data_IF_051723726381
#
_entry.id   IF_051723726381
#
_cell.length_a   1.000
_cell.length_b   1.000
_cell.length_c   1.000
_cell.angle_alpha   90.00
_cell.angle_beta   90.00
_cell.angle_gamma   90.00
#
_symmetry.space_group_name_H-M   'P 1'
#
loop_
_entity.id
_entity.type
_entity.pdbx_description
1 polymer ?
#
# COMPACT_ATOMS: atom_id res chain seq x y z
N UNK A 1 -7.40 -1.41 2.68
CA UNK A 1 -7.90 -1.09 1.34
C UNK A 1 -7.73 0.26 1.20
N UNK A 2 -6.72 1.42 -0.03
CA UNK A 2 -7.38 2.38 -0.21
C UNK A 2 -8.06 3.53 -0.62
N UNK A 3 -8.33 4.23 -0.99
CA UNK A 3 -9.50 5.10 -1.68
C UNK A 3 -9.49 6.68 -1.15
N UNK A 4 -9.59 7.80 -2.37
CA UNK A 4 -9.44 9.22 -1.92
C UNK A 4 -11.04 9.75 -1.88
N UNK A 5 -11.40 10.42 -0.83
CA UNK A 5 -12.46 10.80 -0.21
C UNK A 5 -13.94 9.89 -0.59
N UNK A 6 -14.02 9.30 -1.69
CA UNK A 6 -15.01 8.22 -1.78
C UNK A 6 -14.71 6.56 -1.80
N UNK A 7 -15.29 6.60 -0.88
CA UNK A 7 -14.46 4.71 -1.15
C UNK A 7 -15.49 3.81 -2.37
N UNK A 8 -16.34 4.14 -2.75
CA UNK A 8 -16.86 3.51 -4.05
C UNK A 8 -16.61 4.20 -5.17
N UNK A 9 -16.54 5.84 -5.68
CA UNK A 9 -16.26 6.06 -6.32
C UNK A 9 -14.78 6.40 -7.08
N UNK A 10 -13.97 6.50 -6.17
CA UNK A 10 -12.44 6.95 -5.97
C UNK A 10 -11.59 5.70 -5.35
N UNK A 11 -11.96 4.75 -5.63
CA UNK A 11 -11.69 3.54 -4.80
C UNK A 11 -10.23 3.21 -5.66
N UNK A 12 -8.66 3.02 -4.90
CA UNK A 12 -7.78 3.10 -5.71
C UNK A 12 -6.73 1.40 -5.72
N UNK A 13 -7.35 0.99 -4.54
CA UNK A 13 -6.94 -0.26 -3.95
C UNK A 13 -7.50 -1.44 -4.09
N UNK A 14 -8.26 -2.63 -4.39
CA UNK A 14 -9.21 -3.51 -4.75
C UNK A 14 -9.67 -3.84 -3.29
N UNK A 15 -10.83 -4.37 -3.55
CA UNK A 15 -11.00 -5.03 -1.89
C UNK A 15 -12.75 -5.49 -2.39
N UNK A 16 -12.63 -6.98 -2.20
CA UNK A 16 -13.86 -7.62 -2.49
C UNK A 16 -14.59 -8.10 -0.69
N UNK A 17 -16.28 -7.75 -0.69
CA UNK A 17 -16.54 -7.60 0.68
C UNK A 17 -16.79 -9.53 0.61
N UNK A 18 -17.25 -10.13 -0.20
CA UNK A 18 -17.14 -11.05 0.47
C UNK A 18 -16.07 -12.07 -0.21
N UNK A 19 -14.75 -12.03 0.57
CA UNK A 19 -13.75 -12.53 0.28
C UNK A 19 -14.06 -13.80 0.71
N UNK A 20 -13.27 -15.26 -0.22
CA UNK A 20 -13.61 -16.53 -0.53
C UNK A 20 -12.02 -16.38 0.72
N UNK A 21 -11.75 -17.35 1.70
CA UNK A 21 -10.60 -16.45 2.74
C UNK A 21 -9.76 -17.07 2.03
N UNK A 22 -9.54 -17.54 0.80
CA UNK A 22 -8.44 -18.19 -0.40
C UNK A 22 -7.69 -16.80 -1.21
N UNK A 23 -8.63 -16.04 -0.74
CA UNK A 23 -8.23 -14.95 -2.11
C UNK A 23 -8.67 -13.08 -1.33
N UNK A 24 -7.11 -13.82 0.14
CA UNK A 24 -7.07 -12.47 0.58
C UNK A 24 -6.81 -10.93 -0.13
N UNK A 25 -7.78 -10.13 -0.08
CA UNK A 25 -6.79 -8.32 -1.12
C UNK A 25 -5.93 -7.97 0.30
N UNK A 26 -5.06 -7.30 -0.67
CA UNK A 26 -4.30 -6.30 0.67
C UNK A 26 -3.07 -6.03 0.12
N UNK A 27 -2.17 -5.10 0.56
CA UNK A 27 -1.03 -4.68 -0.01
C UNK A 27 0.54 -5.34 1.04
N UNK A 28 0.75 -6.13 -0.01
CA UNK A 28 1.94 -7.42 0.53
C UNK A 28 3.11 -6.83 0.07
N UNK A 29 4.40 -7.64 0.86
CA UNK A 29 5.78 -7.42 0.52
C UNK A 29 6.10 -8.91 1.14
N UNK A 30 6.34 -9.25 -0.05
CA UNK A 30 7.18 -10.58 -0.11
C UNK A 30 8.61 -10.81 0.13
N UNK A 31 9.21 -11.68 0.89
CA UNK A 31 10.61 -11.42 1.38
C UNK A 31 11.37 -12.59 0.97
N UNK A 32 11.92 -12.99 0.06
CA UNK A 32 12.36 -14.35 -0.35
C UNK A 32 13.99 -14.67 0.03
N UNK A 33 14.16 -15.63 0.54
CA UNK A 33 15.70 -15.65 1.16
C UNK A 33 16.03 -17.19 0.51
N UNK A 34 16.58 -17.64 -0.10
CA UNK A 34 16.57 -19.05 -0.69
C UNK A 34 15.12 -19.28 -0.95
N UNK A 35 14.96 -20.87 -0.69
CA UNK A 35 13.65 -21.11 -0.80
C UNK A 35 12.44 -20.81 0.26
N UNK A 36 12.98 -19.84 1.45
CA UNK A 36 11.57 -19.80 2.15
C UNK A 36 11.45 -18.47 1.38
N UNK A 37 9.74 -17.95 1.39
CA UNK A 37 9.15 -17.00 1.17
C UNK A 37 8.12 -16.78 2.56
N UNK A 38 7.83 -15.43 2.82
CA UNK A 38 7.51 -14.77 3.88
C UNK A 38 7.18 -13.34 4.08
N UNK A 39 5.71 -13.27 4.92
CA UNK A 39 5.41 -11.32 5.24
C UNK A 39 6.03 -10.86 6.40
N UNK A 40 6.18 -9.73 6.31
CA UNK A 40 6.46 -8.85 7.43
C UNK A 40 4.82 -9.21 8.50
N UNK A 41 3.72 -9.11 7.92
CA UNK A 41 2.42 -9.47 8.15
C UNK A 41 1.85 -11.11 8.49
N UNK A 42 2.83 -11.74 8.01
CA UNK A 42 2.77 -13.39 8.24
C UNK A 42 1.58 -13.75 6.81
N UNK A 43 0.41 -12.85 6.61
CA UNK A 43 -0.23 -12.88 5.60
C UNK A 43 0.06 -12.59 4.48
N UNK A 44 0.11 -13.40 3.22
CA UNK A 44 -0.65 -14.30 2.70
C UNK A 44 -0.05 -15.29 2.97
N UNK A 45 1.59 -15.34 2.72
CA UNK A 45 2.46 -17.08 3.00
C UNK A 45 2.17 -17.99 3.86
N UNK A 46 1.74 -16.96 5.17
CA UNK A 46 0.97 -17.85 6.01
C UNK A 46 2.65 -18.63 6.99
N UNK A 47 3.88 -18.17 6.54
CA UNK A 47 4.84 -18.72 6.92
C UNK A 47 5.23 -18.51 8.20
N UNK A 48 5.66 -19.28 8.86
CA UNK A 48 6.00 -19.20 10.45
C UNK A 48 7.04 -18.08 10.73
N UNK A 49 6.95 -17.04 11.42
CA UNK A 49 7.47 -15.87 11.85
C UNK A 49 8.40 -16.11 13.02
N UNK A 50 9.86 -15.73 13.38
CA UNK A 50 10.33 -16.17 14.74
C UNK A 50 9.99 -15.14 15.38
N UNK A 51 9.50 -14.01 14.86
CA UNK A 51 9.14 -12.79 16.50
C UNK A 51 7.98 -12.55 15.61
N UNK A 52 6.85 -11.52 15.87
CA UNK A 52 5.97 -10.70 14.99
C UNK A 52 5.49 -9.54 16.60
N UNK A 53 5.98 -8.09 16.17
CA UNK A 53 4.84 -7.78 16.91
C UNK A 53 3.92 -6.30 15.60
N UNK A 54 3.00 -6.08 16.19
CA UNK A 54 2.22 -4.97 15.07
C UNK A 54 2.03 -3.98 16.78
N UNK A 55 2.15 -2.71 15.81
CA UNK A 55 1.86 -1.65 17.37
C UNK A 55 1.13 -0.76 16.06
N UNK A 56 -0.10 -0.41 16.46
CA UNK A 56 -1.09 0.88 16.05
C UNK A 56 -0.72 2.42 16.72
N UNK A 57 -0.66 2.69 16.07
CA UNK A 57 -0.52 4.44 16.53
C UNK A 57 -1.79 5.27 16.19
N UNK A 58 -1.85 6.62 16.31
CA UNK A 58 -3.22 7.38 15.93
C UNK A 58 -2.28 7.34 14.17
N UNK A 59 -3.20 7.42 13.17
CA UNK A 59 -2.76 7.68 11.98
C UNK A 59 -1.99 6.77 11.35
N UNK A 60 -1.26 5.55 12.15
CA UNK A 60 -0.05 5.04 11.51
C UNK A 60 -0.14 3.54 12.20
N UNK A 61 0.43 2.41 11.52
CA UNK A 61 0.83 1.30 11.76
C UNK A 61 1.92 0.65 11.52
N UNK A 62 2.48 -0.24 12.56
CA UNK A 62 4.36 -0.21 12.79
C UNK A 62 4.50 -1.90 12.79
N UNK A 63 4.29 -2.68 11.87
CA UNK A 63 4.43 -4.33 12.05
C UNK A 63 6.17 -4.60 11.95
N UNK A 64 6.35 -5.46 13.26
CA UNK A 64 8.01 -5.46 13.11
C UNK A 64 8.02 -6.82 13.55
N UNK A 65 8.74 -7.64 12.08
CA UNK A 65 8.82 -9.55 12.21
C UNK A 65 10.05 -9.55 11.83
N UNK A 66 10.61 -11.03 12.07
CA UNK A 66 12.23 -11.46 11.77
C UNK A 66 11.38 -13.16 11.20
N UNK A 67 12.21 -13.47 10.34
CA UNK A 67 12.34 -14.75 9.93
C UNK A 67 13.74 -15.03 9.91
N UNK A 68 14.39 -16.44 10.26
CA UNK A 68 16.33 -16.85 9.88
C UNK A 68 17.02 -15.52 10.40
N UNK A 69 16.95 -14.48 10.92
CA UNK A 69 17.55 -13.29 11.72
C UNK A 69 17.43 -12.59 10.82
N UNK A 70 16.56 -11.98 9.57
CA UNK A 70 16.34 -11.23 8.75
C UNK A 70 15.22 -10.35 9.40
N UNK A 71 15.22 -9.18 10.04
CA UNK A 71 14.34 -8.16 10.43
C UNK A 71 13.29 -7.77 9.53
N UNK A 72 12.57 -7.24 9.81
CA UNK A 72 11.50 -6.53 8.62
C UNK A 72 10.83 -5.52 9.86
N UNK A 73 10.51 -4.12 9.55
CA UNK A 73 9.91 -3.25 9.93
C UNK A 73 8.97 -2.22 9.06
N UNK A 74 7.66 -2.84 8.59
CA UNK A 74 6.91 -2.09 7.87
C UNK A 74 5.83 -0.73 8.77
N UNK A 75 6.50 0.31 8.55
CA UNK A 75 5.88 1.47 8.63
C UNK A 75 4.29 1.93 8.01
N UNK A 76 3.63 2.28 7.89
CA UNK A 76 2.33 2.34 6.89
C UNK A 76 1.84 3.93 7.43
N UNK A 77 1.66 4.97 7.15
CA UNK A 77 0.69 6.17 7.27
C UNK A 77 0.28 6.69 5.89
N UNK A 78 -0.62 7.64 6.57
CA UNK A 78 -1.25 8.42 5.27
C UNK A 78 -0.59 9.92 5.92
N UNK A 79 0.24 10.95 5.35
CA UNK A 79 1.03 11.83 5.34
C UNK A 79 -0.34 13.04 5.67
N UNK A 80 -0.10 13.86 6.62
CA UNK A 80 -1.33 15.21 6.05
C UNK A 80 -0.69 15.97 5.07
N UNK A 81 -2.09 16.60 4.44
CA UNK A 81 -1.64 17.48 3.31
C UNK A 81 -1.59 16.70 1.93
N UNK A 82 -0.92 15.73 2.55
CA UNK A 82 -0.76 14.92 0.96
C UNK A 82 -2.03 13.58 0.42
N UNK A 83 -2.48 12.88 -0.76
CA UNK A 83 -2.89 12.45 -1.28
C UNK A 83 -2.08 11.08 -1.36
N UNK A 84 -1.78 10.21 -0.69
CA UNK A 84 -0.62 8.95 -0.41
C UNK A 84 -0.98 8.44 0.48
N UNK A 85 -0.89 7.05 0.62
CA UNK A 85 -0.35 5.89 1.58
C UNK A 85 0.68 5.98 1.37
N UNK A 86 1.96 5.93 2.78
CA UNK A 86 3.29 5.96 2.48
C UNK A 86 3.47 4.44 3.39
N UNK A 87 4.79 4.06 2.38
CA UNK A 87 5.28 2.60 3.54
C UNK A 87 6.55 2.77 3.49
N UNK A 88 7.11 2.91 4.69
CA UNK A 88 8.42 2.93 4.83
C UNK A 88 8.83 1.23 5.09
N UNK A 89 9.55 0.21 4.29
CA UNK A 89 10.22 -1.08 4.63
C UNK A 89 11.22 -0.94 4.83
N UNK A 90 11.73 -1.56 6.68
CA UNK A 90 13.58 -1.55 6.31
C UNK A 90 13.70 -2.96 6.78
N UNK A 91 14.22 -3.64 6.06
CA UNK A 91 15.02 -4.78 6.25
C UNK A 91 16.95 -5.21 6.89
N UNK A 92 16.80 -5.51 8.48
CA UNK A 92 18.08 -5.71 8.97
C UNK A 92 18.23 -6.98 9.04
N UNK A 93 19.32 -7.32 8.89
CA UNK A 93 20.18 -8.90 8.22
C UNK A 93 20.75 -8.55 10.06
N UNK A 94 20.30 -9.32 10.95
CA UNK A 94 20.92 -9.52 12.38
C UNK A 94 21.83 -10.77 12.57
N UNK A 95 22.06 -11.45 11.57
CA UNK A 95 23.23 -12.53 11.47
C UNK A 95 24.75 -12.22 11.46
N UNK A 96 25.50 -12.67 11.34
CA UNK A 96 27.15 -12.56 11.28
C UNK A 96 27.47 -13.09 9.99
N UNK A 97 26.29 -13.48 9.25
CA UNK A 97 26.82 -13.78 7.73
C UNK A 97 25.88 -12.88 6.33
N UNK A 98 26.49 -12.85 5.65
CA UNK A 98 25.22 -12.03 4.31
C UNK A 98 24.24 -12.38 3.78
N UNK A 99 23.25 -11.54 4.10
CA UNK A 99 22.16 -12.51 2.76
C UNK A 99 21.73 -11.72 1.72
N UNK A 100 21.53 -12.84 0.94
CA UNK A 100 21.07 -12.58 -0.51
C UNK A 100 19.22 -12.51 -0.06
N UNK A 101 18.51 -11.78 -0.72
CA UNK A 101 17.21 -11.49 -0.60
C UNK A 101 16.21 -10.95 -2.36
N UNK A 102 15.66 -11.60 -1.84
CA UNK A 102 14.32 -10.63 -2.83
C UNK A 102 13.16 -10.23 -2.60
N UNK A 103 13.01 -8.67 -2.54
CA UNK A 103 11.93 -8.40 -2.11
C UNK A 103 10.95 -8.08 -3.18
N UNK A 104 9.30 -8.94 -2.93
CA UNK A 104 8.60 -8.21 -4.06
C UNK A 104 7.39 -6.95 -3.26
N UNK A 105 7.03 -6.16 -3.93
CA UNK A 105 6.10 -5.38 -3.54
C UNK A 105 4.65 -5.91 -3.89
N UNK A 106 3.62 -5.94 -3.51
CA UNK A 106 2.56 -6.16 -3.89
C UNK A 106 1.40 -5.04 -3.88
N UNK A 107 0.64 -4.32 -4.67
CA UNK A 107 -1.15 -4.01 -4.83
C UNK A 107 -1.84 -4.37 -6.08
N UNK A 108 -2.71 -4.17 -5.91
CA UNK A 108 -3.51 -4.49 -6.98
C UNK A 108 -5.07 -3.48 -6.73
N UNK A 109 -4.94 -3.15 -8.28
CA UNK A 109 -5.62 -1.64 -8.45
C UNK A 109 -7.01 -2.05 -8.59
N UNK A 110 -7.81 -1.27 -8.09
CA UNK A 110 -9.06 -1.06 -8.19
C UNK A 110 -9.67 -0.74 -9.78
N UNK A 111 -10.93 -0.65 -10.92
CA UNK A 111 -10.86 0.06 -11.74
C UNK A 111 -11.71 1.28 -11.15
N UNK A 112 -10.93 1.86 -9.96
CA UNK A 112 -11.82 3.41 -9.76
C UNK A 112 -13.20 2.80 -8.67
N UNK A 113 -14.37 2.38 -9.77
CA UNK A 113 -15.80 2.19 -9.26
C UNK A 113 -15.64 0.82 -8.27
N UNK A 114 -15.68 1.06 -7.13
CA UNK A 114 -15.59 -0.41 -6.23
C UNK A 114 -16.95 -1.44 -6.53
N UNK A 115 -18.09 -0.68 -7.47
CA UNK A 115 -18.89 -1.36 -7.64
C UNK A 115 -18.97 -2.12 -8.34
N UNK A 116 -18.60 -1.85 -9.92
CA UNK A 116 -18.19 -2.27 -10.81
C UNK A 116 -17.24 -2.77 -10.86
N UNK A 117 -15.96 -2.75 -10.13
CA UNK A 117 -15.03 -3.68 -10.04
C UNK A 117 -15.00 -4.93 -9.23
N UNK A 118 -16.34 -4.63 -8.48
CA UNK A 118 -16.71 -5.97 -7.67
C UNK A 118 -17.28 -7.46 -8.76
N UNK A 119 -17.80 -6.55 -9.29
CA UNK A 119 -19.20 -7.86 -10.67
C UNK A 119 -17.98 -7.67 -11.92
N UNK A 120 -17.70 -9.35 -12.33
CA UNK A 120 -17.08 -9.71 -13.04
C UNK A 120 -17.32 -9.23 -14.53
N UNK A 121 -18.99 -9.29 -14.78
CA UNK A 121 -18.82 -8.40 -15.90
C UNK A 121 -19.01 -6.98 -16.29
N UNK A 122 -18.73 -6.35 -15.07
CA UNK A 122 -18.71 -4.33 -15.13
C UNK A 122 -17.37 -4.24 -15.26
N UNK A 123 -16.58 -5.56 -14.82
CA UNK A 123 -15.32 -5.05 -15.20
C UNK A 123 -14.70 -5.14 -16.69
N UNK A 124 -15.52 -6.04 -17.50
CA UNK A 124 -14.85 -6.11 -18.57
C UNK A 124 -14.92 -4.49 -19.61
N UNK A 125 -15.76 -3.35 -19.37
CA UNK A 125 -16.16 -2.14 -19.69
C UNK A 125 -14.80 -1.34 -18.96
N UNK A 126 -14.46 -1.32 -18.53
CA UNK A 126 -13.50 -0.75 -17.88
C UNK A 126 -12.14 -1.34 -18.10
N UNK A 127 -11.15 -0.61 -18.84
CA UNK A 127 -9.77 -1.05 -19.29
C UNK A 127 -8.33 0.11 -18.49
N UNK A 128 -7.83 -0.95 -17.52
CA UNK A 128 -6.74 -0.36 -17.06
C UNK A 128 -5.89 0.03 -18.04
N UNK A 129 -4.99 1.32 -18.11
CA UNK A 129 -3.84 1.44 -18.86
C UNK A 129 -2.30 1.66 -17.96
N UNK A 130 -1.50 1.63 -18.05
CA UNK A 130 -0.34 1.78 -16.90
C UNK A 130 0.46 2.58 -17.98
N UNK A 131 1.28 3.11 -17.45
CA UNK A 131 2.30 3.57 -17.75
C UNK A 131 3.95 3.54 -17.13
N UNK A 132 5.20 3.70 -17.39
CA UNK A 132 6.02 3.56 -16.29
C UNK A 132 6.97 4.14 -16.53
N UNK A 133 8.06 4.88 -15.46
CA UNK A 133 9.02 5.36 -15.39
C UNK A 133 9.77 4.62 -14.57
N UNK A 134 11.38 5.41 -14.75
CA UNK A 134 12.56 4.85 -13.82
C UNK A 134 12.71 3.18 -13.61
N UNK A 135 12.62 2.66 -15.61
CA UNK A 135 12.44 1.43 -15.69
C UNK A 135 11.66 0.53 -14.78
N UNK A 136 10.61 1.07 -14.25
CA UNK A 136 9.77 0.25 -13.41
C UNK A 136 9.35 0.91 -12.25
N UNK A 137 10.35 1.80 -11.53
CA UNK A 137 10.69 1.82 -10.10
C UNK A 137 9.18 2.74 -9.94
N UNK A 138 9.15 3.58 -10.84
CA UNK A 138 7.20 4.04 -11.13
C UNK A 138 6.46 3.86 -11.56
N UNK A 139 4.79 3.43 -11.48
CA UNK A 139 4.07 2.35 -12.40
C UNK A 139 3.17 3.62 -12.07
N UNK A 140 2.31 3.79 -12.68
CA UNK A 140 0.96 4.49 -13.03
C UNK A 140 -0.28 4.01 -13.42
N UNK A 141 -1.29 4.32 -12.99
CA UNK A 141 -2.60 3.51 -13.44
C UNK A 141 -3.86 4.35 -13.57
N UNK A 142 -4.18 4.63 -14.79
CA UNK A 142 -5.50 5.14 -14.90
C UNK A 142 -6.34 4.33 -15.55
N UNK A 143 -7.72 4.59 -15.62
CA UNK A 143 -8.83 3.39 -16.42
C UNK A 143 -9.15 4.55 -17.44
N UNK A 144 -9.60 3.12 -19.14
CA UNK A 144 -9.81 4.42 -19.76
C UNK A 144 -11.37 3.42 -20.28
N UNK A 145 -12.37 3.93 -21.53
CA UNK A 145 -13.72 3.67 -21.64
C UNK A 145 -14.56 4.12 -20.83
N UNK A 146 -15.07 3.65 -19.83
CA UNK A 146 -16.32 3.55 -18.85
C UNK A 146 -15.49 4.90 -17.97
N UNK A 147 -14.83 4.75 -17.30
CA UNK A 147 -14.39 5.75 -16.38
C UNK A 147 -12.94 6.27 -16.83
N UNK A 148 -13.13 7.64 -17.60
CA UNK A 148 -12.51 8.49 -18.50
C UNK A 148 -12.44 10.14 -17.89
N UNK A 149 -11.90 9.76 -15.96
CA UNK A 149 -11.78 10.71 -15.27
C UNK A 149 -10.29 11.10 -15.70
N UNK A 150 -9.87 12.42 -15.12
CA UNK A 150 -8.28 13.05 -15.21
C UNK A 150 -7.87 12.45 -13.59
N UNK A 151 -7.97 11.51 -12.92
CA UNK A 151 -7.34 11.19 -12.01
C UNK A 151 -6.56 10.23 -12.34
N UNK A 152 -5.57 9.94 -12.27
CA UNK A 152 -4.59 8.43 -12.46
C UNK A 152 -4.01 7.87 -10.34
N UNK A 153 -3.25 6.74 -10.09
CA UNK A 153 -3.13 6.23 -9.13
C UNK A 153 -1.35 6.29 -9.98
N UNK A 154 -0.62 6.20 -8.83
CA UNK A 154 1.10 6.49 -9.03
C UNK A 154 1.22 4.96 -7.51
N UNK A 155 1.91 4.06 -8.08
CA UNK A 155 2.68 3.84 -7.43
C UNK A 155 4.63 3.62 -7.56
N UNK A 156 5.09 3.74 -6.46
CA UNK A 156 6.23 4.08 -6.82
C UNK A 156 7.44 3.65 -5.40
N UNK A 157 8.73 3.51 -5.76
CA UNK A 157 9.68 3.08 -4.82
C UNK A 157 11.03 3.94 -4.67
N UNK A 158 11.43 4.02 -3.96
CA UNK A 158 12.41 5.16 -4.02
C UNK A 158 13.81 4.51 -4.22
N UNK A 159 14.18 3.07 -5.15
CA UNK A 159 15.28 2.85 -5.73
C UNK A 159 14.88 2.41 -6.40
N UNK A 160 16.31 1.91 -7.80
CA UNK A 160 16.13 1.54 -8.82
C UNK A 160 15.28 -0.17 -8.35
N UNK A 161 14.80 -0.88 -9.51
CA UNK A 161 14.34 -2.20 -9.49
C UNK A 161 14.93 -3.02 -10.36
N UNK A 162 14.80 -4.16 -10.19
CA UNK A 162 15.50 -5.52 -10.43
C UNK A 162 14.61 -5.81 -12.09
N UNK A 163 13.43 -5.75 -11.46
CA UNK A 163 12.01 -5.90 -12.68
C UNK A 163 10.74 -5.72 -12.06
N UNK A 164 9.87 -5.84 -12.76
CA UNK A 164 8.30 -5.22 -12.28
C UNK A 164 7.19 -6.07 -12.76
N UNK A 165 6.14 -6.17 -12.22
CA UNK A 165 4.74 -6.69 -12.82
C UNK A 165 3.76 -6.44 -12.87
N UNK A 166 2.81 -5.92 -13.51
CA UNK A 166 1.63 -5.22 -13.56
C UNK A 166 0.02 -6.14 -13.80
N UNK A 167 0.69 -7.24 -14.35
CA UNK A 167 -0.43 -8.90 -14.72
C UNK A 167 -0.33 -9.25 -13.37
N UNK A 168 -1.84 -9.62 -12.81
CA UNK A 168 -2.16 -10.07 -11.68
C UNK A 168 -1.98 -11.55 -12.00
N UNK A 169 -2.40 -12.15 -13.42
CA UNK A 169 -2.19 -13.29 -14.15
C UNK A 169 -0.83 -13.62 -13.97
N UNK A 170 0.00 -12.91 -14.60
CA UNK A 170 1.77 -13.37 -14.75
C UNK A 170 1.66 -13.48 -13.62
N UNK A 171 1.51 -12.32 -12.51
CA UNK A 171 2.05 -12.66 -10.97
C UNK A 171 1.83 -13.55 -10.07
N UNK A 172 1.11 -14.05 -10.24
CA UNK A 172 0.19 -15.27 -9.66
C UNK A 172 0.70 -16.69 -9.76
N UNK A 173 0.34 -16.27 -11.13
CA UNK A 173 0.36 -17.67 -12.14
C UNK A 173 -0.82 -18.80 -12.08
N UNK A 174 -1.42 -19.75 -12.91
CA UNK A 174 -2.02 -20.14 -13.27
C UNK A 174 -2.65 -21.44 -11.57
N UNK A 175 -3.69 -21.70 -11.42
CA UNK A 175 -3.57 -22.17 -10.33
C UNK A 175 -3.00 -22.19 -8.59
N UNK A 176 -2.30 -20.91 -8.84
CA UNK A 176 -1.92 -20.52 -7.66
C UNK A 176 -2.89 -18.98 -6.85
N UNK A 177 -2.44 -18.88 -5.85
CA UNK A 177 -2.82 -17.47 -4.68
C UNK A 177 -1.95 -17.07 -4.38
N UNK A 178 -2.11 -16.14 -3.45
CA UNK A 178 -1.10 -14.83 -3.00
C UNK A 178 -0.22 -15.70 -2.09
N UNK A 179 -0.79 -16.72 -1.69
CA UNK A 179 0.29 -17.40 -0.52
C UNK A 179 1.84 -17.73 -0.95
N UNK A 180 1.41 -18.31 -2.34
CA UNK A 180 2.68 -18.43 -3.60
C UNK A 180 2.60 -18.29 -4.74
N UNK A 181 2.82 -16.91 -5.34
CA UNK A 181 2.94 -16.34 -6.34
C UNK A 181 4.05 -17.03 -7.27
N UNK A 182 3.83 -17.29 -8.32
CA UNK A 182 4.82 -17.76 -9.43
C UNK A 182 5.92 -17.34 -9.63
N UNK A 183 5.74 -15.75 -9.78
CA UNK A 183 6.81 -15.03 -9.92
C UNK A 183 7.81 -15.01 -8.58
N UNK A 184 7.16 -14.99 -7.31
CA UNK A 184 8.24 -14.81 -6.12
C UNK A 184 8.92 -16.03 -5.73
N UNK A 185 7.95 -17.15 -6.45
CA UNK A 185 8.23 -18.92 -5.99
C UNK A 185 9.82 -18.97 -6.78
N UNK A 186 9.71 -18.45 -8.18
CA UNK A 186 10.89 -18.83 -9.32
C UNK A 186 11.45 -17.43 -9.23
N UNK A 187 11.39 -16.78 -8.06
CA UNK A 187 12.15 -15.53 -8.31
C UNK A 187 12.59 -14.34 -9.57
N UNK A 188 11.29 -14.80 -10.86
CA UNK A 188 11.43 -14.12 -11.82
C UNK A 188 10.86 -13.33 -12.54
N UNK A 189 10.86 -11.58 -11.77
CA UNK A 189 9.35 -11.08 -12.75
C UNK A 189 10.09 -10.93 -14.17
N UNK A 190 8.24 -10.76 -14.54
CA UNK A 190 8.33 -11.00 -16.01
C UNK A 190 8.13 -9.84 -16.65
N UNK A 191 8.53 -8.87 -16.07
CA UNK A 191 8.03 -7.52 -16.36
C UNK A 191 6.67 -7.40 -17.61
N UNK A 192 5.74 -7.89 -17.02
CA UNK A 192 4.35 -7.59 -17.53
C UNK A 192 3.33 -6.54 -18.06
N UNK A 193 2.91 -6.32 -18.73
CA UNK A 193 2.49 -4.84 -18.82
C UNK A 193 1.02 -5.36 -18.94
N UNK A 194 -0.31 -5.06 -17.80
CA UNK A 194 -1.38 -4.95 -18.28
C UNK A 194 -2.30 -3.82 -18.91
N UNK A 195 -2.53 -4.00 -20.10
CA UNK A 195 -3.85 -3.13 -20.54
C UNK A 195 -4.74 -4.24 -20.72
N UNK A 196 -5.71 -4.32 -19.49
CA UNK A 196 -6.98 -4.50 -19.82
C UNK A 196 -7.64 -4.51 -18.37
N UNK A 197 -8.03 -5.83 -17.88
CA UNK A 197 -8.89 -5.74 -16.14
C UNK A 197 -7.40 -6.86 -15.31
N UNK A 198 -7.70 -6.66 -14.21
CA UNK A 198 -6.82 -7.32 -12.77
C UNK A 198 -5.37 -6.53 -13.19
N UNK A 199 -5.17 -5.05 -12.91
CA UNK A 199 -4.04 -4.82 -13.20
C UNK A 199 -3.59 -4.70 -11.82
N UNK A 200 -2.27 -4.95 -11.43
CA UNK A 200 -1.12 -4.75 -10.13
C UNK A 200 -0.16 -3.95 -10.51
N UNK A 201 0.37 -3.85 -9.10
CA UNK A 201 1.84 -2.99 -9.37
C UNK A 201 2.68 -3.98 -8.52
N UNK A 202 3.80 -4.30 -8.79
CA UNK A 202 4.64 -5.23 -8.22
C UNK A 202 6.08 -4.59 -8.43
N UNK A 203 7.03 -4.43 -7.70
CA UNK A 203 8.56 -4.64 -7.79
C UNK A 203 9.20 -5.69 -7.45
N UNK A 204 10.48 -5.60 -7.64
CA UNK A 204 11.46 -7.01 -7.34
C UNK A 204 12.70 -6.29 -7.51
N UNK A 205 13.06 -6.20 -5.79
CA UNK A 205 14.40 -5.39 -5.82
C UNK A 205 15.37 -6.55 -4.81
N UNK A 206 16.39 -6.77 -5.74
CA UNK A 206 17.51 -8.07 -4.81
C UNK A 206 18.43 -7.00 -4.39
N UNK A 207 18.80 -7.74 -3.17
CA UNK A 207 20.21 -7.05 -2.41
C UNK A 207 20.96 -7.84 -1.82
N UNK A 208 21.81 -7.83 -1.73
CA UNK A 208 22.84 -8.61 -0.58
C UNK A 208 22.97 -7.20 0.75
N UNK A 209 22.47 -8.09 1.60
CA UNK A 209 22.95 -7.25 3.44
C UNK A 209 23.81 -8.14 3.86
N UNK A 210 25.24 -7.20 4.12
CA UNK A 210 26.41 -7.28 4.99
C UNK A 210 25.18 -7.94 6.39
N UNK A 211 26.04 -8.26 7.10
CA UNK A 211 26.01 -8.25 9.02
C UNK A 211 26.00 -6.95 9.19
N UNK A 212 24.89 -6.98 10.28
CA UNK A 212 23.96 -5.85 10.77
C UNK A 212 23.93 -4.53 9.73
N UNK A 213 23.70 -5.19 8.49
CA UNK A 213 23.39 -3.81 7.56
C UNK A 213 21.95 -3.73 6.94
N UNK A 214 20.93 -2.69 7.64
CA UNK A 214 19.72 -2.34 7.39
C UNK A 214 19.17 -1.35 5.98
N UNK A 215 18.43 -2.17 5.22
CA UNK A 215 18.03 -1.65 3.83
C UNK A 215 16.87 -0.98 4.38
N UNK A 216 16.35 0.49 3.79
CA UNK A 216 15.63 1.32 4.35
C UNK A 216 14.34 1.61 2.43
N UNK A 217 13.30 1.06 2.22
CA UNK A 217 12.44 1.78 1.18
C UNK A 217 11.33 2.23 1.63
N UNK A 218 11.25 3.34 0.80
CA UNK A 218 10.22 4.13 0.67
C UNK A 218 9.02 3.70 -0.38
N UNK A 219 7.87 3.13 0.01
CA UNK A 219 7.12 2.91 -1.18
C UNK A 219 5.81 3.86 -0.95
N UNK A 220 5.44 4.64 -1.81
CA UNK A 220 4.18 5.58 -1.97
C UNK A 220 3.12 5.24 -3.26
N UNK A 221 2.12 5.09 -2.36
CA UNK A 221 0.81 4.78 -3.70
C UNK A 221 -0.33 6.39 -3.11
N UNK A 222 0.16 7.11 -4.53
CA UNK A 222 -0.44 8.44 -4.62
C UNK A 222 -1.74 8.56 -5.63
N UNK A 223 -2.51 9.34 -4.91
CA UNK A 223 -4.02 9.90 -5.96
C UNK A 223 -2.78 10.65 -6.50
N UNK A 224 -3.58 11.21 -7.83
CA UNK A 224 -3.46 12.05 -8.74
C UNK A 224 -4.46 12.70 -9.72
N UNK A 225 -4.67 13.65 -9.52
CA UNK A 225 -5.69 14.23 -10.33
C UNK A 225 -4.87 15.83 -11.21
N UNK A 226 -5.48 15.84 -12.69
CA UNK A 226 -5.02 16.76 -13.20
C UNK A 226 -5.97 17.53 -13.93
N UNK A 227 -5.73 18.62 -14.19
CA UNK A 227 -6.71 19.82 -14.92
C UNK A 227 -7.84 19.01 -15.83
N UNK A 228 -9.15 19.27 -16.22
CA UNK A 228 -9.18 18.59 -17.40
C UNK A 228 -8.94 18.77 -18.57
N UNK A 229 -8.21 20.08 -18.81
CA UNK A 229 -7.49 20.21 -19.77
C UNK A 229 -6.19 19.91 -20.27
N UNK A 230 -5.43 19.68 -19.14
CA UNK A 230 -4.57 18.59 -19.21
C UNK A 230 -3.88 17.90 -18.88
N UNK A 231 -5.04 16.96 -19.05
CA UNK A 231 -4.94 15.33 -18.55
C UNK A 231 -4.05 14.72 -19.67
N UNK A 232 -3.13 15.26 -20.54
CA UNK A 232 -2.42 14.13 -21.25
C UNK A 232 -1.46 15.43 -21.92
N UNK A 233 -0.15 14.78 -21.49
CA UNK A 233 1.14 15.48 -22.76
C UNK A 233 0.52 15.58 -23.69
N UNK A 234 0.55 14.20 -24.53
CA UNK A 234 0.56 13.72 -26.03
C UNK A 234 -0.34 12.56 -26.08
N UNK A 235 -0.70 12.11 -27.18
CA UNK A 235 -2.51 11.17 -27.32
C UNK A 235 -1.80 9.78 -26.60
N UNK A 236 -2.61 9.45 -25.17
CA UNK A 236 -2.34 8.63 -24.77
C UNK A 236 -1.58 8.64 -23.46
N UNK A 237 -0.89 9.18 -23.53
CA UNK A 237 0.41 9.86 -22.32
C UNK A 237 -0.20 10.61 -20.97
N UNK A 238 -0.43 10.34 -20.19
CA UNK A 238 -0.71 11.45 -19.18
C UNK A 238 0.50 12.22 -18.37
N UNK A 239 -0.27 13.19 -18.03
CA UNK A 239 0.46 14.16 -17.19
C UNK A 239 0.65 13.90 -16.02
N UNK A 240 1.83 13.37 -15.89
CA UNK A 240 2.82 13.08 -14.64
C UNK A 240 3.01 14.16 -13.54
N UNK A 241 3.36 15.17 -14.03
CA UNK A 241 3.63 16.34 -13.38
C UNK A 241 3.43 16.82 -11.71
N UNK A 242 1.67 15.77 -11.14
CA UNK A 242 1.49 16.00 -10.16
C UNK A 242 1.85 15.26 -9.11
N UNK A 243 2.27 13.83 -10.23
CA UNK A 243 3.22 12.79 -9.49
C UNK A 243 4.44 12.59 -9.09
N UNK A 244 5.03 13.84 -10.01
CA UNK A 244 6.53 13.87 -9.85
C UNK A 244 6.56 14.78 -8.65
N UNK A 245 5.83 15.88 -8.63
CA UNK A 245 5.51 16.75 -6.96
C UNK A 245 5.20 15.79 -5.87
N UNK A 246 4.46 14.91 -5.83
CA UNK A 246 4.23 14.22 -4.89
C UNK A 246 5.26 13.07 -4.36
N UNK A 247 5.97 12.44 -5.27
CA UNK A 247 7.35 11.40 -4.83
C UNK A 247 8.33 12.20 -4.85
N UNK A 248 8.91 13.43 -4.71
CA UNK A 248 9.80 14.41 -4.22
C UNK A 248 9.34 14.62 -2.91
N UNK A 249 8.20 14.51 -2.39
CA UNK A 249 8.66 14.61 -0.57
C UNK A 249 8.55 13.23 0.28
N UNK A 250 8.94 12.00 -0.74
CA UNK A 250 9.56 10.71 0.09
C UNK A 250 10.85 10.08 -0.46
N UNK A 251 11.56 10.53 -0.36
CA UNK A 251 12.52 10.02 -0.84
C UNK A 251 13.39 9.27 -0.31
N UNK A 252 13.40 10.30 0.93
CA UNK A 252 14.35 10.07 2.00
C UNK A 252 14.12 9.32 3.14
N UNK A 253 14.69 8.88 4.42
CA UNK A 253 14.63 8.28 5.72
C UNK A 253 13.95 10.02 6.61
N UNK A 254 14.95 10.86 6.24
CA UNK A 254 14.60 12.12 6.86
C UNK A 254 12.79 12.42 6.62
N UNK A 255 12.47 12.24 4.95
CA UNK A 255 11.44 13.54 4.91
C UNK A 255 10.14 12.31 5.37
N UNK A 256 10.52 11.11 5.48
CA UNK A 256 9.65 9.92 6.18
C UNK A 256 8.84 10.06 7.26
N UNK A 257 10.55 10.30 8.35
CA UNK A 257 10.24 10.55 9.35
C UNK A 257 9.66 11.93 9.96
N UNK A 258 10.10 13.06 8.77
CA UNK A 258 9.29 14.59 9.30
C UNK A 258 8.00 14.53 9.03
N UNK A 259 7.42 13.51 8.38
CA UNK A 259 5.97 13.61 7.93
C UNK A 259 5.06 13.12 8.63
N UNK A 260 6.27 11.84 9.38
CA UNK A 260 5.28 10.80 10.56
C UNK A 260 5.55 11.64 12.10
N UNK A 261 6.74 12.47 12.16
CA UNK A 261 6.59 13.11 13.09
C UNK A 261 5.45 14.45 13.23
N UNK A 262 5.11 15.10 12.31
CA UNK A 262 4.05 16.26 12.13
C UNK A 262 2.82 15.30 12.35
N UNK A 263 2.88 14.16 11.91
CA UNK A 263 1.13 13.29 11.90
C UNK A 263 1.19 13.34 13.56
N UNK A 264 1.99 12.55 13.97
CA UNK A 264 1.98 11.89 15.53
C UNK A 264 1.89 13.43 16.21
N UNK A 265 2.53 14.55 15.96
CA UNK A 265 2.24 15.71 16.68
C UNK A 265 0.41 16.39 16.55
N UNK A 266 -0.09 16.17 15.17
CA UNK A 266 -1.31 16.85 15.13
C UNK A 266 -2.09 15.68 16.06
N UNK A 267 -2.08 14.80 16.18
CA UNK A 267 -2.95 13.65 17.11
C UNK A 267 -2.68 14.24 18.51
N UNK A 268 -1.16 14.05 18.83
CA UNK A 268 -1.42 14.56 19.89
C UNK A 268 -2.11 15.81 20.85
N UNK A 269 -1.68 17.02 19.60
CA UNK A 269 -2.81 18.34 19.97
C UNK A 269 -4.22 17.79 19.50
N UNK A 270 -4.48 17.24 19.12
CA UNK A 270 -6.06 16.96 19.51
C UNK A 270 -6.09 16.33 20.43
N UNK A 271 -5.77 15.69 20.78
CA UNK A 271 -6.25 14.46 21.84
C UNK A 271 -5.77 14.95 23.15
N UNK A 272 -4.55 15.90 23.55
CA UNK A 272 -4.66 16.67 24.95
C UNK A 272 -5.50 17.87 25.02
N UNK A 273 -6.84 17.77 23.99
CA UNK A 273 -7.84 19.06 24.51
C UNK A 273 -8.84 18.24 25.86
N UNK A 274 -8.36 16.79 25.86
CA UNK A 274 -9.14 16.13 27.33
C UNK A 274 -8.44 15.38 27.27
N UNK A 275 -7.94 15.20 28.68
CA UNK A 275 -7.07 14.32 29.64
C UNK A 275 -7.35 13.98 31.06
N UNK A 276 -7.51 12.70 31.05
CA UNK A 276 -7.42 12.11 32.81
C UNK A 276 -6.33 11.41 33.36
N UNK A 277 -6.25 11.55 33.82
CA UNK A 277 -4.99 11.17 35.04
C UNK A 277 -5.54 10.64 36.15
N UNK A 278 -5.25 8.95 35.83
CA UNK A 278 -6.27 8.47 37.17
C UNK A 278 -4.89 7.11 37.30
N UNK A 279 -4.81 6.67 38.63
CA UNK A 279 -4.36 5.18 38.98
C UNK A 279 -4.13 4.12 37.53
N UNK A 280 -5.13 4.00 37.13
CA UNK A 280 -5.44 2.53 35.98
C UNK A 280 -4.97 3.51 34.66
N UNK A 281 -4.24 2.81 34.04
CA UNK A 281 -3.13 2.88 33.09
C UNK A 281 -4.16 2.86 31.96
N UNK A 282 -4.53 1.68 31.73
CA UNK A 282 -5.75 1.11 31.31
C UNK A 282 -6.92 1.96 31.06
N UNK A 283 -7.65 2.54 31.71
CA UNK A 283 -8.40 3.41 32.17
C UNK A 283 -7.91 4.98 31.38
N UNK A 284 -6.77 5.35 31.77
CA UNK A 284 -6.29 6.67 30.86
C UNK A 284 -5.95 6.18 29.51
N UNK A 285 -5.31 5.53 29.06
CA UNK A 285 -5.41 4.94 28.00
C UNK A 285 -6.61 4.85 26.73
N UNK A 286 -7.81 4.16 27.63
CA UNK A 286 -9.01 3.98 26.73
C UNK A 286 -9.25 5.48 26.50
N UNK A 287 -9.40 6.54 27.60
CA UNK A 287 -9.65 7.62 27.99
C UNK A 287 -9.20 9.07 26.42
N UNK A 288 -7.77 8.55 26.96
CA UNK A 288 -7.37 10.19 26.42
C UNK A 288 -6.58 9.31 25.28
N UNK A 289 -7.03 8.36 24.33
CA UNK A 289 -6.70 8.15 23.15
C UNK A 289 -7.86 7.39 22.45
N UNK A 290 -8.18 6.62 22.70
CA UNK A 290 -8.99 5.60 22.40
C UNK A 290 -10.42 5.55 21.59
N UNK A 291 -11.08 6.38 22.81
CA UNK A 291 -12.66 6.84 22.43
C UNK A 291 -12.54 7.91 21.95
N UNK A 292 -11.48 8.97 21.86
CA UNK A 292 -11.51 10.59 21.36
C UNK A 292 -10.96 10.17 19.61
N UNK A 293 -9.95 9.39 19.16
CA UNK A 293 -9.09 8.78 18.20
C UNK A 293 -10.24 8.31 17.75
N UNK A 294 -11.51 7.01 18.06
CA UNK A 294 -12.25 6.31 17.53
C UNK A 294 -13.79 7.20 17.06
N UNK A 295 -14.11 7.74 18.15
CA UNK A 295 -15.16 8.80 17.68
C UNK A 295 -14.89 9.50 16.59
N UNK A 296 -13.55 10.36 16.27
CA UNK A 296 -13.13 11.22 15.31
C UNK A 296 -12.99 10.11 13.97
N UNK A 297 -12.41 8.74 13.75
CA UNK A 297 -12.52 8.50 12.73
C UNK A 297 -14.19 8.03 12.37
N UNK A 298 -14.81 7.58 13.33
CA UNK A 298 -15.80 6.73 12.84
C UNK A 298 -16.51 7.96 12.37
N UNK A 299 -16.73 9.26 12.50
CA UNK A 299 -17.45 10.34 12.25
C UNK A 299 -16.94 10.37 10.62
N UNK A 300 -15.86 10.86 10.64
CA UNK A 300 -14.89 10.92 9.34
C UNK A 300 -15.58 9.83 8.26
N UNK A 301 -15.19 8.64 8.82
CA UNK A 301 -15.58 7.84 8.03
C UNK A 301 -17.41 6.87 7.79
N UNK A 302 -17.92 7.60 8.58
CA UNK A 302 -19.65 7.59 8.55
C UNK A 302 -20.09 8.50 7.40
N UNK A 303 -19.44 9.59 7.60
CA UNK A 303 -19.99 11.12 6.14
C UNK A 303 -19.36 10.74 4.85
N UNK A 304 -18.10 9.81 4.31
CA UNK A 304 -17.61 9.64 3.08
C UNK A 304 -17.33 8.16 2.75
N UNK A 305 -17.23 7.65 3.86
CA UNK A 305 -17.30 5.67 3.08
C UNK A 305 -18.27 5.21 4.20
N UNK A 306 -19.22 5.04 4.56
CA UNK A 306 -20.11 4.60 5.24
C UNK A 306 -21.13 3.71 4.52
N UNK A 307 -20.86 3.69 3.37
CA UNK A 307 -21.90 3.04 2.10
C UNK A 307 -21.26 1.36 2.37
N UNK A 308 -19.94 1.52 2.60
CA UNK A 308 -19.21 0.04 2.82
C UNK A 308 -19.12 -0.50 4.15
N UNK A 309 -18.98 0.18 4.93
CA UNK A 309 -19.09 -0.07 6.51
C UNK A 309 -20.04 -0.46 6.84
N UNK A 310 -21.32 0.10 6.48
CA UNK A 310 -22.37 -0.05 7.54
C UNK A 310 -23.57 -0.14 6.36
N UNK A 311 -22.91 -0.40 5.35
CA UNK A 311 -23.66 -1.02 4.20
C UNK A 311 -25.37 0.08 3.66
N UNK A 312 -25.69 1.10 4.70
CA UNK A 312 -26.76 2.36 4.94
C UNK A 312 -25.60 3.59 4.23
N UNK A 313 -25.98 4.58 3.59
CA UNK A 313 -25.36 6.32 3.27
C UNK A 313 -25.69 6.64 4.57
N UNK A 314 -25.88 6.38 5.65
CA UNK A 314 -26.47 7.74 7.10
C UNK A 314 -24.46 8.25 7.09
N UNK A 315 -24.87 9.41 6.57
CA UNK A 315 -24.19 10.48 7.13
C UNK A 315 -25.37 11.10 8.41
N UNK A 316 -24.76 10.90 9.72
CA UNK A 316 -24.97 11.81 11.02
C UNK A 316 -24.84 13.06 10.56
#
# INVERSE_FOLDING_TARGET
>A
YTFYKDARLLRMTRYRYNNVPTDAGGHYFYIKEGDVIWNPGWQPTQTPLDSYECRVGTGYTSITSSKNGLKACQTVMVPRGYTAEVTRLTLTNETSAPKKISLYSFIEFCLWNAQDDSTNFQRNYALAEMEFENGGSTIYHKTEYRERRNHYAVYSVNTPVDGYDTSREAFIGLYNGFGNPQVVRNDAPTNSDAHGWAPIASHCIRRELKPSETLSLIFVLGYCENPVDKKFVSPGVINKEPAHALLREFQTDAQFEEKLAALKAYWAGLLNHFHVDSPDEKLNRQVNLWNQYQCMVTFNMSRSASYFESGIGRGM
#
